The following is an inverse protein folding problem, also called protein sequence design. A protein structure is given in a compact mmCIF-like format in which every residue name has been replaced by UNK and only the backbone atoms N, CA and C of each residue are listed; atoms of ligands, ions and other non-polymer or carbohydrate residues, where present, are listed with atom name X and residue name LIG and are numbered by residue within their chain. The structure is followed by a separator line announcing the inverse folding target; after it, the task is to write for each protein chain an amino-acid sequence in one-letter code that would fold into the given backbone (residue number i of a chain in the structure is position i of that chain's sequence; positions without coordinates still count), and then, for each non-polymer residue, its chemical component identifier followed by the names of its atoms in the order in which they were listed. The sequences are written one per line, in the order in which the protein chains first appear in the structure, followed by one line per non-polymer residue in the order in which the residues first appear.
data_IF_594460243127
#
_entry.id   IF_594460243127
#
_cell.length_a   1.000
_cell.length_b   1.000
_cell.length_c   1.000
_cell.angle_alpha   90.00
_cell.angle_beta   90.00
_cell.angle_gamma   90.00
#
_symmetry.space_group_name_H-M   'P 1'
#
loop_
_entity.id
_entity.type
_entity.pdbx_description
1 polymer ?
#
# COMPACT_ATOMS: atom_id res chain seq x y z
N UNK A 1 4.82 7.57 15.20
CA UNK A 1 3.81 6.31 15.71
C UNK A 1 4.42 5.65 16.30
N UNK A 2 4.04 4.87 17.85
CA UNK A 2 4.27 4.10 18.58
C UNK A 2 5.40 3.60 18.19
N UNK A 3 5.24 2.62 17.75
CA UNK A 3 6.23 1.91 17.11
C UNK A 3 7.86 2.03 17.63
N UNK A 4 8.29 3.31 16.74
CA UNK A 4 8.92 4.10 16.57
C UNK A 4 10.13 3.93 15.33
N UNK A 5 8.76 3.09 14.03
CA UNK A 5 8.83 2.75 13.13
C UNK A 5 9.37 3.78 11.82
N UNK A 6 9.73 4.20 10.93
CA UNK A 6 9.70 4.56 9.90
C UNK A 6 8.56 3.73 8.96
N UNK A 7 7.35 4.82 8.10
CA UNK A 7 6.22 4.18 7.57
C UNK A 7 6.18 4.48 6.46
N UNK A 8 6.28 3.39 5.74
CA UNK A 8 5.40 4.10 3.86
C UNK A 8 4.96 3.33 4.13
N UNK A 9 3.15 4.36 3.72
CA UNK A 9 1.48 3.96 3.86
C UNK A 9 1.20 4.27 2.10
N UNK A 10 1.38 3.38 1.38
CA UNK A 10 0.66 3.50 -0.29
C UNK A 10 -0.75 3.17 0.40
N UNK A 11 -1.35 4.32 0.48
CA UNK A 11 -2.84 4.42 0.95
C UNK A 11 -3.55 4.31 -1.03
N UNK A 12 -3.69 3.26 -1.47
CA UNK A 12 -4.69 3.30 -2.60
C UNK A 12 -6.00 3.23 -2.82
N UNK A 13 -7.03 3.26 -1.94
CA UNK A 13 -8.32 3.31 -1.82
C UNK A 13 -8.81 4.32 -1.11
N UNK A 14 -8.23 4.64 0.35
CA UNK A 14 -8.92 6.09 0.85
C UNK A 14 -7.78 7.02 1.19
N UNK A 15 -8.39 8.22 1.37
CA UNK A 15 -7.55 9.39 1.18
C UNK A 15 -6.50 9.42 2.94
N UNK A 16 -5.63 10.49 3.12
CA UNK A 16 -5.22 10.74 3.69
C UNK A 16 -5.80 11.11 5.32
N UNK A 17 -6.73 11.66 4.53
CA UNK A 17 -8.18 12.64 5.99
C UNK A 17 -9.06 11.46 6.42
N UNK A 18 -8.99 10.21 5.69
CA UNK A 18 -10.32 9.11 6.11
C UNK A 18 -8.80 8.29 7.16
N UNK A 19 -7.68 7.80 6.99
CA UNK A 19 -6.89 7.55 7.76
C UNK A 19 -6.54 7.94 8.83
N UNK A 20 -6.53 8.95 8.57
CA UNK A 20 -6.28 10.44 10.07
C UNK A 20 -7.41 10.41 11.00
N UNK A 21 -8.40 10.26 10.54
CA UNK A 21 -9.65 10.36 11.43
C UNK A 21 -9.65 9.20 12.15
N UNK A 22 -9.75 8.51 11.50
CA UNK A 22 -9.71 6.69 12.10
C UNK A 22 -8.11 6.51 13.20
N UNK A 23 -6.86 7.03 12.84
CA UNK A 23 -6.38 6.89 13.52
C UNK A 23 -6.20 7.88 14.93
N UNK A 24 -6.57 8.59 14.59
CA UNK A 24 -7.27 10.06 15.50
C UNK A 24 -7.48 8.63 16.98
N UNK A 25 -8.78 8.02 16.30
CA UNK A 25 -9.82 7.85 17.50
C UNK A 25 -9.16 6.43 18.28
N UNK A 26 -7.72 5.86 17.11
CA UNK A 26 -6.94 5.04 18.32
C UNK A 26 -5.86 6.06 18.99
N UNK A 27 -5.71 7.64 18.94
CA UNK A 27 -4.44 7.81 19.73
C UNK A 27 -3.38 8.27 19.14
N UNK A 28 -3.54 8.23 17.43
CA UNK A 28 -2.52 7.81 16.59
C UNK A 28 -2.49 9.16 15.99
N UNK A 29 -1.65 10.07 15.85
CA UNK A 29 -1.54 11.36 14.93
C UNK A 29 -0.73 11.53 14.09
N UNK A 30 -1.51 10.99 12.48
CA UNK A 30 -0.74 10.66 11.24
C UNK A 30 -0.34 11.80 10.92
N UNK A 31 -0.58 13.19 10.89
CA UNK A 31 -0.29 14.20 10.34
C UNK A 31 0.89 15.04 11.33
N UNK A 32 1.29 14.38 12.55
CA UNK A 32 2.28 14.54 13.00
C UNK A 32 3.33 13.93 13.04
N UNK A 33 3.41 12.33 12.73
CA UNK A 33 4.43 11.32 12.09
C UNK A 33 4.30 11.88 10.58
N UNK A 34 4.01 12.41 9.63
CA UNK A 34 3.95 12.89 8.37
C UNK A 34 4.75 14.18 8.56
N UNK A 35 4.63 15.19 9.53
CA UNK A 35 5.44 16.52 9.56
C UNK A 35 6.92 16.21 10.32
N UNK A 36 7.08 14.73 11.49
CA UNK A 36 8.07 14.39 11.73
C UNK A 36 9.13 13.38 10.81
N UNK A 37 8.30 13.40 9.53
CA UNK A 37 9.13 12.30 8.49
C UNK A 37 9.21 10.80 8.48
N UNK A 38 8.56 10.50 9.83
CA UNK A 38 8.34 9.44 10.25
C UNK A 38 7.18 8.49 9.05
N UNK A 39 6.32 9.30 8.87
CA UNK A 39 5.18 8.69 7.49
C UNK A 39 5.19 9.27 6.46
N UNK A 40 5.68 8.66 5.73
CA UNK A 40 5.24 8.60 4.17
C UNK A 40 3.99 8.03 3.47
N UNK A 41 3.24 9.27 3.07
CA UNK A 41 2.05 8.77 2.68
C UNK A 41 1.76 8.85 1.20
N UNK A 42 1.38 7.93 0.80
CA UNK A 42 0.70 8.15 -1.15
C UNK A 42 -0.84 7.52 -1.05
N UNK A 43 -1.31 8.95 -1.51
CA UNK A 43 -2.33 9.20 -1.76
C UNK A 43 -2.96 8.88 -3.46
N UNK A 44 -3.18 6.99 -3.94
CA UNK A 44 -3.30 6.39 -4.87
C UNK A 44 -4.69 7.06 -5.66
N UNK A 45 -5.29 6.99 -5.62
CA UNK A 45 -6.78 7.59 -6.41
C UNK A 45 -6.52 8.90 -6.11
N UNK A 46 -6.42 10.02 -5.50
CA UNK A 46 -5.72 11.12 -5.89
C UNK A 46 -4.30 11.20 -6.45
N UNK A 47 -3.48 10.90 -6.74
CA UNK A 47 -2.61 10.54 -7.74
C UNK A 47 -2.78 10.24 -8.65
N UNK A 48 -3.93 9.41 -9.36
CA UNK A 48 -4.58 9.10 -9.86
C UNK A 48 -5.41 9.92 -10.95
N UNK A 49 -6.43 10.34 -10.16
CA UNK A 49 -6.83 11.42 -10.50
C UNK A 49 -6.23 12.70 -11.45
N UNK A 50 -5.04 13.29 -10.19
CA UNK A 50 -4.43 14.36 -11.10
C UNK A 50 -3.43 14.03 -12.40
N UNK A 51 -2.85 12.44 -12.25
CA UNK A 51 -2.21 11.99 -13.52
C UNK A 51 -3.54 12.39 -14.76
N UNK A 52 -4.51 11.55 -14.63
CA UNK A 52 -5.60 11.69 -15.76
C UNK A 52 -5.92 13.12 -15.94
N UNK A 53 -6.47 14.02 -15.37
CA UNK A 53 -7.52 15.30 -15.42
C UNK A 53 -6.29 16.73 -14.77
N UNK A 54 -4.88 16.12 -14.04
CA UNK A 54 -4.57 17.60 -13.77
C UNK A 54 -3.76 18.02 -14.78
N UNK A 55 -3.56 19.70 -14.59
CA UNK A 55 -3.07 20.41 -15.64
C UNK A 55 -1.32 19.87 -15.60
N UNK A 56 -0.67 19.36 -16.48
CA UNK A 56 0.72 19.56 -16.29
C UNK A 56 1.30 20.50 -15.68
N UNK A 57 1.23 20.59 -14.54
CA UNK A 57 2.26 21.71 -13.38
C UNK A 57 3.32 20.49 -13.54
N UNK A 58 4.34 21.93 -13.94
CA UNK A 58 5.73 21.42 -14.17
C UNK A 58 6.61 21.19 -13.20
N UNK A 59 5.98 19.19 -12.31
CA UNK A 59 6.59 18.89 -10.51
C UNK A 59 8.25 19.32 -11.04
N UNK A 60 8.57 20.29 -9.99
CA UNK A 60 9.99 20.77 -9.79
C UNK A 60 11.38 19.95 -9.48
N UNK A 61 11.05 18.45 -9.73
CA UNK A 61 11.68 17.49 -8.98
C UNK A 61 12.53 16.30 -10.40
N UNK A 62 11.51 16.30 -11.55
CA UNK A 62 11.60 15.51 -12.59
C UNK A 62 11.42 13.63 -12.46
N UNK A 63 11.18 13.81 -11.22
CA UNK A 63 10.36 12.19 -10.66
C UNK A 63 9.23 11.78 -11.24
N UNK A 64 9.40 10.73 -11.64
CA UNK A 64 7.92 9.85 -12.37
C UNK A 64 7.26 9.73 -11.36
N UNK A 65 6.05 10.11 -11.52
CA UNK A 65 4.61 9.74 -10.42
C UNK A 65 4.63 8.28 -9.98
N UNK A 66 4.72 7.66 -8.94
CA UNK A 66 4.41 6.27 -8.60
C UNK A 66 3.29 5.85 -9.58
N UNK A 67 2.12 6.43 -10.13
CA UNK A 67 1.20 5.51 -10.32
C UNK A 67 1.73 6.31 -12.10
N UNK A 68 2.84 6.29 -12.45
CA UNK A 68 2.69 6.72 -14.21
C UNK A 68 2.52 5.69 -14.72
N UNK A 69 2.48 3.89 -14.17
CA UNK A 69 1.96 2.99 -15.27
C UNK A 69 0.62 3.24 -15.77
N UNK A 70 -0.33 4.54 -15.27
CA UNK A 70 -1.79 4.41 -15.80
C UNK A 70 -1.72 5.13 -16.96
N UNK A 71 -0.19 6.24 -17.46
CA UNK A 71 -0.37 6.38 -19.12
C UNK A 71 0.58 6.22 -19.94
N UNK A 72 1.25 5.19 -19.76
CA UNK A 72 2.17 4.24 -20.25
C UNK A 72 1.67 2.90 -20.55
N UNK A 73 1.39 2.14 -21.90
CA UNK A 73 1.25 1.06 -22.14
C UNK A 73 2.16 0.11 -22.20
N UNK A 74 2.16 -0.88 -21.54
CA UNK A 74 2.76 -1.87 -21.10
C UNK A 74 3.71 -1.54 -19.66
N UNK A 75 3.28 -0.54 -18.93
CA UNK A 75 4.17 -0.47 -17.87
C UNK A 75 4.45 -1.27 -16.74
N UNK A 76 5.39 -0.95 -16.26
CA UNK A 76 5.88 -1.96 -14.85
C UNK A 76 5.09 -1.31 -13.67
N UNK A 77 5.30 -1.17 -12.12
CA UNK A 77 6.01 -0.92 -11.35
C UNK A 77 6.50 -0.57 -10.92
N UNK A 78 7.35 -0.08 -11.48
CA UNK A 78 8.92 0.03 -11.15
C UNK A 78 9.25 1.83 -10.25
N UNK A 79 8.18 2.53 -10.96
CA UNK A 79 8.04 3.53 -10.10
C UNK A 79 7.32 3.65 -8.80
N UNK A 80 6.00 3.34 -8.31
CA UNK A 80 5.52 2.84 -7.78
C UNK A 80 6.94 2.34 -6.48
N UNK A 81 7.46 0.75 -6.83
CA UNK A 81 8.36 0.39 -6.22
C UNK A 81 9.56 1.47 -5.75
N UNK A 82 10.17 2.39 -6.71
CA UNK A 82 11.31 3.15 -6.56
C UNK A 82 11.08 3.88 -5.76
N UNK A 83 9.60 4.54 -5.52
CA UNK A 83 8.81 5.78 -4.26
C UNK A 83 9.03 5.01 -3.26
N UNK A 84 8.32 3.68 -3.24
CA UNK A 84 8.55 2.85 -1.45
C UNK A 84 9.73 2.79 -0.99
N UNK A 85 11.28 2.46 -2.12
CA UNK A 85 12.33 2.18 -1.55
C UNK A 85 12.86 3.13 -1.25
N UNK A 86 12.76 4.54 -1.87
CA UNK A 86 13.49 5.93 -1.69
C UNK A 86 12.75 6.17 0.06
N UNK A 87 11.19 5.86 -0.66
CA UNK A 87 10.56 6.31 0.92
C UNK A 87 10.89 5.47 2.29
N UNK A 88 11.71 4.69 2.27
CA UNK A 88 11.93 3.44 3.48
C UNK A 88 13.46 3.59 3.53
N UNK A 89 14.46 4.01 2.74
CA UNK A 89 15.74 4.28 2.61
C UNK A 89 16.31 5.02 3.58
N UNK A 90 17.09 4.76 5.09
CA UNK A 90 16.97 5.60 5.93
C UNK A 90 18.04 6.86 5.78
N UNK A 91 17.96 7.72 6.07
CA UNK A 91 18.73 8.99 5.77
C UNK A 91 19.99 8.95 7.17
N UNK A 92 20.85 9.37 7.25
CA UNK A 92 22.16 9.19 8.30
C UNK A 92 21.26 10.37 9.27
N UNK A 93 20.84 10.65 8.95
CA UNK A 93 20.03 11.36 10.78
C UNK A 93 18.75 10.63 11.12
N UNK A 94 18.11 9.59 10.47
CA UNK A 94 16.89 8.48 10.88
C UNK A 94 17.59 7.98 12.25
N UNK A 95 16.80 8.09 13.17
CA UNK A 95 17.00 6.69 14.59
C UNK A 95 16.00 5.73 14.36
N UNK A 96 15.16 5.86 13.53
CA UNK A 96 13.76 4.89 13.41
C UNK A 96 14.42 3.20 13.51
N UNK A 97 13.27 2.30 14.08
CA UNK A 97 13.87 1.20 13.94
C UNK A 97 13.00 0.43 12.56
N UNK A 98 13.50 -0.77 12.15
CA UNK A 98 13.17 -1.34 11.04
C UNK A 98 11.77 -0.78 9.93
N UNK A 99 11.92 -0.62 9.20
CA UNK A 99 11.02 0.42 8.38
C UNK A 99 9.47 -0.74 8.06
N UNK A 100 8.43 -0.04 8.04
CA UNK A 100 6.98 -0.59 7.51
C UNK A 100 6.45 -0.34 6.53
N UNK A 101 6.19 -0.92 5.51
CA UNK A 101 5.59 -0.64 4.21
C UNK A 101 4.31 -1.20 4.70
N UNK A 102 2.69 -0.48 4.27
CA UNK A 102 1.87 -0.10 4.56
C UNK A 102 1.09 -0.19 3.07
N UNK A 103 0.21 -1.68 2.66
CA UNK A 103 -0.33 -1.11 1.48
C UNK A 103 -2.19 -1.64 2.06
N UNK A 104 -3.16 -0.15 1.91
CA UNK A 104 -4.52 -0.83 1.94
C UNK A 104 -5.09 -1.78 1.12
N UNK A 105 -5.14 -1.91 -0.31
CA UNK A 105 -5.82 -2.37 -0.90
C UNK A 105 -4.85 -2.82 -2.01
N UNK A 106 -4.41 -3.77 -2.12
CA UNK A 106 -3.59 -4.30 -3.57
C UNK A 106 -4.19 -4.48 -5.09
N UNK A 107 -5.81 -5.18 -4.81
CA UNK A 107 -6.42 -5.38 -5.82
C UNK A 107 -6.94 -4.15 -6.64
N UNK A 108 -6.61 -3.08 -5.74
CA UNK A 108 -6.97 -1.28 -6.40
C UNK A 108 -5.76 -1.29 -8.01
N UNK A 109 -4.56 -1.61 -7.92
CA UNK A 109 -4.06 -1.74 -8.38
C UNK A 109 -4.11 -2.52 -9.56
N UNK A 110 -4.82 -3.72 -9.80
CA UNK A 110 -5.20 -4.46 -11.54
C UNK A 110 -6.72 -3.70 -12.01
N UNK A 111 -7.82 -2.79 -11.10
CA UNK A 111 -8.62 -1.95 -11.43
C UNK A 111 -7.98 -0.83 -12.02
N UNK A 112 -7.09 -0.25 -11.81
CA UNK A 112 -6.40 0.92 -12.52
C UNK A 112 -5.34 0.57 -13.58
N UNK A 113 -5.35 -1.57 -13.98
CA UNK A 113 -4.55 -1.64 -15.23
C UNK A 113 -3.37 -2.45 -15.51
N UNK A 114 -2.83 -2.26 -14.08
CA UNK A 114 -1.79 -3.18 -13.52
C UNK A 114 -1.80 -4.49 -13.68
N UNK A 115 -1.11 -5.27 -14.96
CA UNK A 115 -1.21 -6.68 -15.07
C UNK A 115 -0.79 -7.42 -13.69
N UNK A 116 -1.29 -8.93 -13.61
CA UNK A 116 -0.98 -9.49 -12.26
C UNK A 116 0.47 -9.79 -12.05
N UNK A 117 1.05 -10.20 -12.94
CA UNK A 117 2.26 -10.21 -13.13
C UNK A 117 3.06 -9.00 -12.36
N UNK A 118 2.59 -7.84 -12.71
CA UNK A 118 3.57 -6.33 -12.59
C UNK A 118 3.04 -6.20 -11.25
N UNK A 119 1.70 -6.35 -10.25
CA UNK A 119 1.71 -6.34 -8.75
C UNK A 119 2.70 -7.51 -8.01
N UNK A 120 2.47 -8.96 -8.53
CA UNK A 120 3.46 -10.12 -7.97
C UNK A 120 4.88 -9.37 -7.68
N UNK A 121 5.14 -8.71 -8.92
CA UNK A 121 6.59 -8.36 -9.15
C UNK A 121 6.72 -7.22 -8.20
N UNK A 122 6.32 -6.21 -7.99
CA UNK A 122 5.87 -4.88 -7.12
C UNK A 122 6.04 -5.41 -5.97
N UNK A 123 5.43 -6.80 -5.09
CA UNK A 123 5.62 -7.24 -3.89
C UNK A 123 6.76 -7.96 -3.59
N UNK A 124 7.22 -8.89 -4.79
CA UNK A 124 8.12 -8.98 -4.15
C UNK A 124 9.57 -8.52 -4.10
N UNK A 125 9.54 -7.34 -5.21
CA UNK A 125 10.72 -6.54 -5.33
C UNK A 125 10.91 -5.53 -3.59
N UNK A 126 9.18 -5.53 -3.44
CA UNK A 126 9.60 -4.79 -2.01
C UNK A 126 9.90 -5.67 -1.14
N UNK A 127 9.56 -7.09 -1.04
CA UNK A 127 9.70 -7.89 -0.01
C UNK A 127 11.89 -8.07 0.18
N UNK A 128 12.33 -7.81 -1.16
CA UNK A 128 13.71 -8.06 -1.09
C UNK A 128 14.33 -6.93 -0.60
N UNK A 129 14.00 -6.01 -0.49
CA UNK A 129 14.46 -4.35 -0.25
C UNK A 129 13.73 -4.31 1.37
N UNK A 130 12.31 -5.08 1.94
CA UNK A 130 12.18 -3.97 2.92
C UNK A 130 12.73 -5.14 4.07
N UNK A 131 12.48 -6.27 3.91
CA UNK A 131 12.57 -7.49 4.78
C UNK A 131 13.86 -7.90 4.41
N UNK A 132 14.70 -8.29 3.39
CA UNK A 132 16.19 -8.76 3.32
C UNK A 132 17.37 -7.88 3.83
N UNK A 133 16.69 -6.46 3.20
CA UNK A 133 17.90 -5.65 3.19
C UNK A 133 18.25 -4.49 4.64
N UNK A 134 16.57 -3.88 4.72
CA UNK A 134 16.28 -2.98 5.73
C UNK A 134 15.86 -3.76 7.36
N UNK A 135 15.63 -5.10 6.64
CA UNK A 135 15.28 -5.39 7.89
C UNK A 135 14.04 -4.86 8.39
N UNK A 136 13.16 -4.31 8.20
CA UNK A 136 12.04 -4.36 8.11
C UNK A 136 10.77 -4.87 7.81
N UNK A 137 9.56 -4.60 8.04
CA UNK A 137 8.16 -5.60 7.45
C UNK A 137 7.04 -4.88 6.60
N UNK A 138 6.42 -5.69 5.80
CA UNK A 138 5.72 -5.20 5.12
C UNK A 138 3.73 -6.16 5.43
N UNK A 139 3.15 -4.89 5.15
CA UNK A 139 1.76 -5.60 5.49
C UNK A 139 0.85 -5.13 4.04
N UNK A 140 0.19 -5.97 3.80
CA UNK A 140 -0.72 -6.03 2.48
C UNK A 140 -2.24 -6.34 3.07
N UNK A 141 -3.12 -5.15 2.65
CA UNK A 141 -4.83 -5.68 2.60
C UNK A 141 -4.61 -6.37 1.12
N UNK A 142 -5.68 -7.35 0.86
CA UNK A 142 -5.71 -7.68 -0.35
C UNK A 142 -7.63 -8.16 -0.04
N UNK A 143 -8.42 -7.73 -1.37
CA UNK A 143 -10.32 -8.17 -0.89
C UNK A 143 -9.66 -10.02 -1.75
N UNK A 144 -10.61 -11.14 -0.99
CA UNK A 144 -10.81 -12.02 -1.69
C UNK A 144 -12.52 -12.20 -1.64
N UNK A 145 -13.02 -12.61 -2.98
CA UNK A 145 -14.19 -13.17 -3.16
C UNK A 145 -14.48 -14.00 -3.66
N UNK A 146 -14.85 -15.48 -2.69
CA UNK A 146 -15.17 -16.59 -3.31
C UNK A 146 -16.17 -16.58 -4.38
N UNK A 147 -16.80 -15.70 -4.52
CA UNK A 147 -18.06 -15.63 -5.20
C UNK A 147 -17.73 -14.59 -6.57
N UNK A 148 -16.17 -14.79 -6.86
CA UNK A 148 -15.83 -13.69 -7.66
C UNK A 148 -15.59 -14.44 -9.35
N UNK A 149 -15.67 -14.09 -9.86
CA UNK A 149 -14.81 -14.47 -11.45
C UNK A 149 -13.46 -13.86 -11.64
N UNK A 150 -13.13 -13.32 -10.86
CA UNK A 150 -11.57 -12.78 -11.10
C UNK A 150 -11.16 -13.50 -11.02
N UNK A 151 -10.16 -13.96 -11.76
CA UNK A 151 -9.17 -15.06 -12.19
C UNK A 151 -7.65 -14.06 -11.67
N UNK A 152 -7.60 -12.85 -12.16
CA UNK A 152 -6.45 -12.25 -12.29
C UNK A 152 -6.25 -11.34 -10.38
N UNK A 153 -7.12 -11.35 -9.95
CA UNK A 153 -7.31 -10.96 -8.59
C UNK A 153 -6.92 -12.45 -7.32
N UNK A 154 -7.64 -13.09 -7.89
CA UNK A 154 -7.16 -15.04 -7.62
C UNK A 154 -5.62 -15.05 -7.76
N UNK A 155 -5.51 -14.80 -8.86
CA UNK A 155 -3.74 -15.39 -8.90
C UNK A 155 -2.86 -14.54 -7.72
N UNK A 156 -3.33 -13.09 -7.69
CA UNK A 156 -2.89 -12.33 -6.65
C UNK A 156 -2.70 -12.66 -5.37
N UNK A 157 -4.08 -13.11 -4.81
CA UNK A 157 -4.03 -13.55 -3.57
C UNK A 157 -3.58 -14.78 -3.57
N UNK A 158 -3.99 -15.69 -4.16
CA UNK A 158 -3.36 -17.12 -3.70
C UNK A 158 -1.29 -16.79 -4.00
N UNK A 159 -0.71 -16.11 -4.66
CA UNK A 159 0.83 -15.86 -4.71
C UNK A 159 0.75 -15.55 -3.14
N UNK A 160 0.29 -14.06 -2.86
CA UNK A 160 0.40 -13.82 -1.70
C UNK A 160 0.14 -14.41 -0.52
N UNK A 161 -0.99 -15.76 -0.53
CA UNK A 161 -1.18 -16.56 0.65
C UNK A 161 0.55 -17.29 0.85
N UNK A 162 0.97 -17.85 -0.57
CA UNK A 162 2.21 -18.54 -0.77
C UNK A 162 3.09 -17.74 -0.14
N UNK A 163 3.54 -16.62 -0.52
CA UNK A 163 4.96 -15.69 0.39
C UNK A 163 4.81 -15.17 1.55
N UNK A 164 3.62 -15.03 2.08
CA UNK A 164 3.25 -14.56 3.39
C UNK A 164 3.74 -15.44 4.64
N UNK A 165 4.46 -14.73 5.50
CA UNK A 165 4.76 -15.36 6.67
C UNK A 165 3.64 -15.62 8.04
N UNK A 166 2.77 -14.36 7.43
CA UNK A 166 1.63 -14.22 8.29
C UNK A 166 0.16 -14.00 7.93
N UNK A 167 -1.40 -14.76 7.49
CA UNK A 167 -2.00 -14.38 6.78
C UNK A 167 -3.05 -14.06 8.25
N UNK A 168 -4.07 -12.77 7.61
CA UNK A 168 -5.01 -12.60 8.83
C UNK A 168 -6.07 -12.55 7.92
N UNK A 169 -7.40 -13.75 8.10
CA UNK A 169 -7.93 -13.54 7.22
C UNK A 169 -9.26 -13.13 7.94
N UNK A 170 -9.76 -12.12 7.20
CA UNK A 170 -11.37 -11.81 7.81
C UNK A 170 -12.34 -11.66 7.34
N UNK A 171 -13.46 -12.66 7.46
CA UNK A 171 -14.84 -12.53 6.88
C UNK A 171 -15.92 -12.59 7.84
N UNK A 172 -17.43 -12.77 7.17
CA UNK A 172 -18.69 -12.45 7.73
C UNK A 172 -18.76 -13.27 7.78
N UNK A 173 -19.85 -13.64 9.15
CA UNK A 173 -20.44 -15.51 9.49
C UNK A 173 -20.88 -15.89 8.47
N UNK A 174 -21.06 -17.26 8.50
CA UNK A 174 -21.65 -17.94 7.15
C UNK A 174 -23.15 -17.69 7.34
N UNK A 175 -23.63 -17.89 8.62
CA UNK A 175 -25.29 -17.47 8.97
C UNK A 175 -25.79 -16.43 8.96
N UNK A 176 -25.09 -15.50 8.16
CA UNK A 176 -25.61 -13.82 8.13
C UNK A 176 -25.12 -13.08 9.59
N UNK A 177 -25.91 -11.90 9.55
CA UNK A 177 -25.87 -10.84 10.02
C UNK A 177 -26.10 -10.85 11.51
N UNK A 178 -25.21 -10.71 12.71
CA UNK A 178 -25.42 -10.90 14.13
C UNK A 178 -24.76 -8.78 14.17
N UNK A 179 -25.98 -8.79 15.73
CA UNK A 179 -25.67 -7.30 16.04
C UNK A 179 -24.54 -7.29 17.13
N UNK A 180 -23.82 -8.31 17.83
CA UNK A 180 -22.90 -8.29 18.59
C UNK A 180 -21.68 -8.82 17.78
N UNK A 181 -21.88 -9.58 16.69
CA UNK A 181 -20.56 -10.59 15.96
C UNK A 181 -20.51 -10.14 14.53
N UNK A 182 -19.33 -9.64 14.14
CA UNK A 182 -19.32 -8.87 12.61
C UNK A 182 -18.58 -9.90 12.17
N UNK A 183 -17.99 -10.48 12.35
CA UNK A 183 -17.54 -11.45 11.60
C UNK A 183 -16.50 -12.17 12.61
N UNK A 184 -15.35 -13.11 11.89
CA UNK A 184 -14.39 -13.91 12.51
C UNK A 184 -12.84 -13.03 11.19
N UNK A 185 -11.79 -13.51 12.16
CA UNK A 185 -10.08 -13.32 11.82
C UNK A 185 -9.38 -14.46 11.93
#
# INVERSE_FOLDING_TARGET
LPAGCKVCFVALLQSFSHYNLVAQKLGVNLRAAKERGQLVFLEGLKSCLDLVFGEKEEEESGKPSPLQFMSESNSNLKALFDFVRTSLTPSDSDSWKGPVLLVDDLSVLLSLGAAPVAVLDFIHYCRVVVCSQLKGNIVVLVHSNEDSEDEENDLVVNSLCHHSDLILWAEGLATGFCKDVHGQV
#
